data_IF_877468920585
#
_entry.id   IF_877468920585
#
_cell.length_a   1.000
_cell.length_b   1.000
_cell.length_c   1.000
_cell.angle_alpha   90.00
_cell.angle_beta   90.00
_cell.angle_gamma   90.00
#
_symmetry.space_group_name_H-M   'P 1'
#
loop_
_entity.id
_entity.type
_entity.pdbx_description
1 polymer ?
#
# COMPACT_ATOMS: atom_id res chain seq x y z
N UNK A 1 19.25 -2.53 15.87
CA UNK A 1 18.15 -1.71 14.84
C UNK A 1 16.92 -2.25 15.07
N UNK A 2 15.91 -0.72 15.43
CA UNK A 2 14.72 -1.11 15.84
C UNK A 2 13.62 -0.88 14.65
N UNK A 3 12.95 -1.91 15.13
CA UNK A 3 11.62 -2.16 14.12
C UNK A 3 11.30 -1.00 14.36
N UNK A 4 11.03 -0.16 12.66
CA UNK A 4 10.18 0.83 12.51
C UNK A 4 8.56 0.90 12.50
N UNK A 5 8.24 1.47 14.03
CA UNK A 5 7.35 2.04 14.26
C UNK A 5 6.28 2.22 12.84
N UNK A 6 5.92 1.48 12.02
CA UNK A 6 4.73 1.90 11.06
C UNK A 6 3.44 2.57 11.39
N UNK A 7 3.59 3.51 12.29
CA UNK A 7 2.11 4.05 12.45
C UNK A 7 1.08 3.90 11.76
N UNK A 8 0.06 3.34 12.36
CA UNK A 8 -1.36 2.93 11.04
C UNK A 8 -1.87 4.24 10.25
N UNK A 9 -1.69 3.77 9.33
CA UNK A 9 -2.35 4.92 8.48
C UNK A 9 -3.52 5.02 7.89
N UNK A 10 -4.22 5.80 7.95
CA UNK A 10 -5.92 5.44 8.39
C UNK A 10 -5.84 6.57 6.95
N UNK A 11 -6.58 5.87 5.64
CA UNK A 11 -7.55 6.73 4.41
C UNK A 11 -9.10 6.62 4.55
N UNK A 12 -9.79 7.48 4.61
CA UNK A 12 -11.35 7.64 4.03
C UNK A 12 -12.30 6.77 5.68
N UNK A 13 -11.21 7.01 6.70
CA UNK A 13 -11.69 5.87 8.13
C UNK A 13 -11.24 4.60 7.55
N UNK A 14 -10.43 4.10 7.41
CA UNK A 14 -9.98 2.91 7.02
C UNK A 14 -8.76 2.68 7.15
N UNK A 15 -8.00 1.99 7.66
CA UNK A 15 -6.85 1.62 8.05
C UNK A 15 -5.69 0.94 7.23
N UNK A 16 -4.69 1.21 6.35
CA UNK A 16 -4.45 0.75 5.45
C UNK A 16 -3.01 -0.53 6.17
N UNK A 17 -3.57 -1.67 5.94
CA UNK A 17 -2.29 -2.64 6.26
C UNK A 17 -1.59 -3.36 5.04
N UNK A 18 -0.30 -3.72 5.00
CA UNK A 18 0.32 -4.23 4.10
C UNK A 18 -0.64 -5.34 2.58
N UNK A 19 -0.83 -5.19 1.86
CA UNK A 19 -1.42 -5.80 0.67
C UNK A 19 -2.90 -5.16 0.41
N UNK A 20 -3.23 -4.15 1.51
CA UNK A 20 -4.80 -3.50 1.33
C UNK A 20 -4.38 -2.77 -0.12
N UNK A 21 -5.25 -3.26 -1.40
CA UNK A 21 -5.59 -2.33 -2.45
C UNK A 21 -6.29 -1.39 -2.50
N UNK A 22 -5.87 -0.80 -3.43
CA UNK A 22 -6.56 0.37 -3.50
C UNK A 22 -6.83 0.99 -4.96
N UNK A 23 -7.35 1.89 -5.06
CA UNK A 23 -7.27 2.95 -6.44
C UNK A 23 -6.78 4.50 -6.56
N UNK A 24 -6.33 4.62 -6.95
CA UNK A 24 -5.42 6.47 -6.79
C UNK A 24 -5.91 7.04 -7.91
N UNK A 25 -6.43 8.48 -7.67
CA UNK A 25 -6.91 9.74 -8.36
C UNK A 25 -6.06 9.64 -9.52
N UNK A 26 -6.14 9.66 -10.84
CA UNK A 26 -5.81 9.93 -11.85
C UNK A 26 -5.02 8.51 -12.64
N UNK A 27 -4.42 7.55 -11.62
CA UNK A 27 -3.78 6.73 -12.12
C UNK A 27 -4.90 5.12 -12.66
N UNK A 28 -4.18 4.44 -13.69
CA UNK A 28 -4.84 3.59 -13.69
C UNK A 28 -4.66 2.16 -13.07
N UNK A 29 -5.67 1.39 -12.96
CA UNK A 29 -5.17 0.22 -12.13
C UNK A 29 -5.26 0.06 -10.61
N UNK A 30 -4.72 -1.17 -10.32
CA UNK A 30 -5.02 -1.59 -8.50
C UNK A 30 -3.58 -1.33 -7.90
N UNK A 31 -3.70 -1.01 -6.75
CA UNK A 31 -2.68 -0.98 -6.02
C UNK A 31 -2.14 -1.40 -4.66
N UNK A 32 -1.31 -2.17 -4.04
CA UNK A 32 -1.59 -2.18 -2.94
C UNK A 32 -0.47 -2.12 -2.30
N UNK A 33 -0.73 -1.44 -1.27
CA UNK A 33 -0.16 -0.95 -0.05
C UNK A 33 1.01 -1.78 0.35
N UNK A 34 2.26 -1.04 0.68
CA UNK A 34 3.23 -1.79 1.14
C UNK A 34 3.97 -1.03 2.55
N UNK A 35 3.94 -0.09 2.76
CA UNK A 35 4.41 0.95 3.95
C UNK A 35 3.92 2.11 3.82
N UNK A 36 3.97 2.94 4.58
CA UNK A 36 4.23 4.39 4.42
C UNK A 36 5.77 4.87 5.75
N UNK A 37 5.98 6.13 5.18
CA UNK A 37 6.89 6.65 5.58
C UNK A 37 6.34 8.34 5.69
N UNK A 38 7.56 9.14 6.44
CA UNK A 38 7.31 10.29 7.35
C UNK A 38 8.43 10.97 6.16
N UNK A 39 8.21 12.01 5.40
CA UNK A 39 9.29 12.86 4.76
C UNK A 39 9.64 13.37 5.46
N UNK A 40 11.27 14.52 5.58
CA UNK A 40 11.56 15.76 6.18
C UNK A 40 10.60 16.59 6.25
N UNK A 41 9.92 16.87 5.72
CA UNK A 41 8.65 18.16 5.52
C UNK A 41 7.56 17.59 6.67
N UNK A 42 7.84 16.66 7.27
CA UNK A 42 6.62 15.76 7.87
C UNK A 42 5.48 15.27 7.55
N UNK A 43 5.32 15.32 6.12
CA UNK A 43 4.41 14.53 5.25
C UNK A 43 4.34 13.26 5.13
N UNK A 44 3.59 12.72 5.67
CA UNK A 44 3.65 10.85 5.00
C UNK A 44 3.17 10.65 4.09
N UNK A 45 3.96 9.64 3.17
CA UNK A 45 3.67 9.24 1.80
C UNK A 45 3.82 7.79 2.13
N UNK A 46 3.07 7.21 1.26
CA UNK A 46 2.84 5.69 0.93
C UNK A 46 3.15 5.11 -0.58
N UNK A 47 3.85 4.24 0.01
CA UNK A 47 4.64 3.16 -1.20
C UNK A 47 3.56 1.79 -1.30
N UNK A 48 3.10 1.84 -2.41
CA UNK A 48 2.69 0.94 -3.50
C UNK A 48 3.29 -0.19 -4.12
N UNK A 49 2.77 -0.96 -4.51
CA UNK A 49 2.84 -2.25 -5.87
C UNK A 49 1.63 -2.04 -7.08
N UNK A 50 1.85 -1.37 -7.77
CA UNK A 50 0.56 -1.88 -9.32
C UNK A 50 0.60 -1.36 -9.96
N UNK A 51 -0.56 -0.74 -10.69
CA UNK A 51 -0.80 0.40 -11.79
C UNK A 51 -1.41 -0.67 -12.80
N UNK A 52 -1.21 -0.80 -14.05
CA UNK A 52 -1.74 -1.44 -14.95
C UNK A 52 -1.17 -3.00 -15.05
N UNK A 53 -2.50 -4.15 -14.72
CA UNK A 53 -2.18 -5.28 -15.38
C UNK A 53 -1.11 -6.31 -15.87
N UNK A 54 -0.05 -6.86 -15.71
CA UNK A 54 1.31 -6.89 -16.26
C UNK A 54 2.83 -5.93 -16.29
N UNK A 55 2.14 -4.94 -16.14
CA UNK A 55 3.10 -3.63 -15.79
C UNK A 55 3.08 -3.58 -14.63
N UNK A 56 3.31 -3.92 -13.46
CA UNK A 56 3.07 -3.30 -11.95
C UNK A 56 4.55 -2.74 -11.55
N UNK A 57 4.32 -1.82 -11.08
CA UNK A 57 5.36 -1.11 -10.62
C UNK A 57 5.69 -0.42 -8.90
N UNK A 58 6.17 -0.37 -8.54
CA UNK A 58 6.71 0.61 -7.42
C UNK A 58 6.82 1.85 -7.64
N UNK A 59 5.49 2.80 -6.92
CA UNK A 59 4.87 3.83 -6.91
C UNK A 59 4.40 5.01 -5.43
N UNK A 60 5.04 5.77 -5.25
CA UNK A 60 4.72 6.40 -3.94
C UNK A 60 3.55 7.67 -4.35
N UNK A 61 2.77 7.88 -3.65
CA UNK A 61 1.46 8.76 -2.98
C UNK A 61 1.26 9.29 -1.94
N UNK A 62 0.39 10.70 -2.07
CA UNK A 62 0.08 10.96 -0.85
C UNK A 62 -1.36 10.45 -0.13
N UNK A 63 -1.25 10.42 0.89
CA UNK A 63 -2.66 9.87 1.38
C UNK A 63 -3.90 10.32 0.68
N UNK A 64 -4.20 11.70 0.27
CA UNK A 64 -5.03 12.10 -0.59
C UNK A 64 -5.49 12.41 -2.03
N UNK A 65 -4.44 11.30 -2.10
CA UNK A 65 -4.52 10.54 -4.09
C UNK A 65 -5.19 9.49 -3.69
N UNK A 66 -5.33 8.63 -2.54
CA UNK A 66 -6.12 7.46 -2.76
C UNK A 66 -7.72 7.64 -2.67
N UNK A 67 -7.99 7.15 -3.83
CA UNK A 67 -9.82 7.33 -4.49
C UNK A 67 -10.77 6.41 -3.89
N UNK A 68 -10.13 5.27 -3.53
CA UNK A 68 -10.79 4.38 -2.74
C UNK A 68 -9.88 3.33 -2.20
N UNK A 69 -10.48 2.93 -1.01
CA UNK A 69 -9.64 1.47 -0.33
C UNK A 69 -10.44 0.23 -0.85
N UNK A 70 -10.31 -0.64 -1.27
CA UNK A 70 -10.77 -1.81 -1.95
C UNK A 70 -11.29 -2.65 -0.81
N UNK A 71 -12.13 -3.03 -0.09
CA UNK A 71 -12.59 -4.16 0.90
C UNK A 71 -11.52 -5.07 0.77
N UNK A 72 -11.00 -5.99 1.38
CA UNK A 72 -10.28 -7.11 1.26
C UNK A 72 -10.75 -8.33 1.31
N UNK A 73 -10.88 -8.60 -0.01
CA UNK A 73 -11.76 -9.49 -0.13
C UNK A 73 -10.71 -11.14 -0.05
N UNK A 74 -10.98 -11.82 1.53
CA UNK A 74 -10.41 -12.92 1.78
C UNK A 74 -9.87 -13.99 0.49
N UNK A 75 -8.74 -14.01 -0.14
CA UNK A 75 -8.92 -15.19 -1.26
C UNK A 75 -7.19 -14.62 -1.26
N UNK A 76 -6.14 -15.74 -1.35
CA UNK A 76 -5.74 -17.17 -0.39
C UNK A 76 -4.88 -17.23 0.07
N UNK A 77 -4.58 -17.81 1.39
CA UNK A 77 -3.15 -18.21 1.38
C UNK A 77 -2.81 -18.46 0.15
N UNK A 78 -1.56 -17.72 0.06
CA UNK A 78 -0.23 -17.99 -0.54
C UNK A 78 0.34 -19.16 0.23
N UNK A 79 0.14 -20.21 0.66
CA UNK A 79 0.81 -21.71 0.66
C UNK A 79 1.52 -21.37 0.02
N UNK A 80 2.98 -20.78 -0.26
CA UNK A 80 4.14 -20.31 -0.52
C UNK A 80 5.13 -20.17 0.41
N UNK A 81 5.58 -21.07 1.19
CA UNK A 81 6.91 -21.22 1.76
C UNK A 81 8.70 -20.63 0.93
N UNK A 82 9.01 -19.82 1.31
CA UNK A 82 9.97 -19.60 1.00
C UNK A 82 11.05 -19.45 2.08
N UNK A 83 11.66 -20.49 2.52
CA UNK A 83 12.91 -20.24 3.68
C UNK A 83 13.80 -19.53 3.16
N UNK A 84 13.94 -18.19 3.82
CA UNK A 84 15.30 -17.40 3.39
C UNK A 84 16.56 -18.31 4.66
N UNK A 85 17.46 -19.52 3.92
CA UNK A 85 18.44 -19.18 4.34
C UNK A 85 19.37 -18.67 4.45
#
# INVERSE_FOLDING_TARGET
MNPEQSQPVRVHGRELQPGTEVSITGERGRYRFLGAKTTSSDRVVLDFIGGRAGHECWRSFYPERVKTVHRINQTRRNVGGADYK
#
